data_IF_956740982130
#
_entry.id   IF_956740982130
#
_cell.length_a   1.000
_cell.length_b   1.000
_cell.length_c   1.000
_cell.angle_alpha   90.00
_cell.angle_beta   90.00
_cell.angle_gamma   90.00
#
_symmetry.space_group_name_H-M   'P 1'
#
loop_
_entity.id
_entity.type
_entity.pdbx_description
1 polymer ?
#
# COMPACT_ATOMS: atom_id res chain seq x y z
N UNK A 1 12.30 34.57 -22.01
CA UNK A 1 12.63 33.25 -20.98
C UNK A 1 12.56 33.55 -19.76
N UNK A 2 11.21 33.20 -19.22
CA UNK A 2 11.36 33.33 -17.61
C UNK A 2 12.14 31.91 -17.14
N UNK A 3 12.97 31.81 -16.69
CA UNK A 3 14.01 30.78 -16.10
C UNK A 3 13.15 30.54 -14.51
N UNK A 4 12.35 29.79 -14.62
CA UNK A 4 11.70 28.85 -13.50
C UNK A 4 12.96 28.64 -12.40
N UNK A 5 12.68 28.74 -11.04
CA UNK A 5 13.52 28.50 -10.26
C UNK A 5 13.37 27.12 -10.30
N UNK A 6 14.02 25.75 -10.09
CA UNK A 6 13.70 24.52 -9.97
C UNK A 6 13.42 24.79 -8.72
N UNK A 7 11.92 23.44 -8.53
CA UNK A 7 11.29 23.31 -7.50
C UNK A 7 12.53 22.53 -6.48
N UNK A 8 12.52 22.85 -5.33
CA UNK A 8 13.40 22.29 -4.10
C UNK A 8 13.02 20.60 -4.05
N UNK A 9 11.56 20.78 -4.06
CA UNK A 9 10.91 19.51 -4.07
C UNK A 9 9.89 18.93 -4.85
N UNK A 10 10.46 18.75 -6.21
CA UNK A 10 9.55 18.28 -7.58
C UNK A 10 8.61 17.27 -7.09
N UNK A 11 8.90 16.04 -6.03
CA UNK A 11 7.91 15.35 -5.41
C UNK A 11 6.46 15.73 -5.08
N UNK A 12 6.98 16.85 -4.11
CA UNK A 12 5.51 17.38 -3.69
C UNK A 12 4.79 18.37 -4.41
N UNK A 13 3.47 17.69 -4.16
CA UNK A 13 2.77 18.83 -4.72
C UNK A 13 1.87 19.73 -3.80
N UNK A 14 1.24 20.97 -3.85
CA UNK A 14 0.19 21.57 -3.48
C UNK A 14 -1.09 20.77 -3.15
N UNK A 15 -2.15 20.95 -2.70
CA UNK A 15 -3.48 20.44 -2.37
C UNK A 15 -4.05 20.44 -3.62
N UNK A 16 -3.66 21.96 -4.01
CA UNK A 16 -4.72 22.65 -5.89
C UNK A 16 -4.05 21.37 -7.12
N UNK A 17 -2.59 21.36 -6.87
CA UNK A 17 -1.82 20.99 -7.73
C UNK A 17 -2.20 19.16 -7.90
N UNK A 18 -2.22 18.70 -6.32
CA UNK A 18 -2.32 17.42 -6.43
C UNK A 18 -3.50 17.21 -7.21
N UNK A 19 -4.57 17.74 -6.57
CA UNK A 19 -5.94 17.64 -6.73
C UNK A 19 -6.34 17.30 -8.48
N UNK A 20 -5.80 18.57 -9.43
CA UNK A 20 -4.87 18.62 -10.70
C UNK A 20 -4.75 17.59 -11.20
N UNK A 21 -3.94 17.03 -10.90
CA UNK A 21 -3.43 16.01 -11.53
C UNK A 21 -4.06 14.82 -11.03
N UNK A 22 -4.67 14.31 -9.61
CA UNK A 22 -5.31 13.27 -9.89
C UNK A 22 -6.40 13.44 -10.84
N UNK A 23 -6.98 14.22 -11.45
CA UNK A 23 -8.27 14.78 -12.84
C UNK A 23 -7.45 14.39 -13.86
N UNK A 24 -6.52 14.38 -13.97
CA UNK A 24 -6.10 14.33 -15.55
C UNK A 24 -4.66 13.47 -15.66
N UNK A 25 -4.40 12.58 -14.54
CA UNK A 25 -3.24 11.77 -15.17
C UNK A 25 -3.13 10.53 -14.14
N UNK A 26 -3.19 9.34 -14.69
CA UNK A 26 -2.78 7.88 -13.52
C UNK A 26 -2.36 8.23 -12.65
N UNK A 27 -2.18 8.13 -11.70
CA UNK A 27 -1.49 8.41 -10.29
C UNK A 27 -0.45 6.98 -10.17
N UNK A 28 1.01 6.69 -9.84
CA UNK A 28 1.42 5.81 -9.54
C UNK A 28 1.40 5.72 -8.09
N UNK A 29 1.65 4.42 -7.52
CA UNK A 29 1.15 4.05 -6.42
C UNK A 29 2.05 2.67 -6.08
N UNK A 30 2.46 2.86 -5.06
CA UNK A 30 2.74 1.53 -4.33
C UNK A 30 2.24 1.13 -3.41
N UNK A 31 1.44 -0.55 -2.78
CA UNK A 31 1.00 -0.74 -2.06
C UNK A 31 1.96 -1.98 -1.41
N UNK A 32 2.21 -2.06 -0.01
CA UNK A 32 3.09 -3.03 0.75
C UNK A 32 1.75 -4.02 1.14
N UNK A 33 2.19 -5.13 1.75
CA UNK A 33 1.11 -6.06 2.57
C UNK A 33 2.47 -6.42 2.93
N UNK A 34 2.77 -5.57 4.07
CA UNK A 34 4.25 -6.74 5.63
C UNK A 34 3.50 -7.99 5.95
N UNK A 35 4.72 -8.71 5.77
CA UNK A 35 4.64 -10.23 6.45
C UNK A 35 5.18 -10.73 6.97
N UNK A 36 5.37 -11.84 7.82
CA UNK A 36 6.33 -12.30 8.38
C UNK A 36 6.34 -13.98 7.94
N UNK A 37 7.44 -14.50 8.06
CA UNK A 37 7.60 -15.68 7.07
C UNK A 37 8.70 -16.49 8.22
N UNK A 38 8.35 -17.16 8.39
CA UNK A 38 9.56 -18.54 8.52
C UNK A 38 10.39 -19.00 8.66
N UNK A 39 11.49 -19.79 8.74
CA UNK A 39 12.78 -19.74 8.58
C UNK A 39 12.93 -20.53 6.88
N UNK A 40 11.91 -20.94 6.33
CA UNK A 40 11.93 -21.68 5.24
C UNK A 40 11.14 -20.64 4.20
N UNK A 41 11.08 -19.29 4.98
CA UNK A 41 10.31 -18.10 3.84
C UNK A 41 8.72 -18.51 3.97
N UNK A 42 7.74 -19.52 4.47
CA UNK A 42 6.70 -19.83 4.39
C UNK A 42 6.36 -18.13 4.56
N UNK A 43 5.30 -17.56 4.52
CA UNK A 43 4.05 -16.68 5.18
C UNK A 43 4.02 -17.20 6.34
N UNK A 44 3.54 -16.96 7.98
CA UNK A 44 3.03 -17.32 8.81
C UNK A 44 2.38 -16.01 9.11
N UNK A 45 2.19 -15.13 9.02
CA UNK A 45 1.57 -13.89 9.59
C UNK A 45 1.45 -12.69 8.58
N UNK A 46 0.56 -12.00 8.26
CA UNK A 46 0.32 -10.74 7.47
C UNK A 46 -0.19 -9.60 8.36
N UNK A 47 0.46 -8.45 8.36
CA UNK A 47 0.26 -7.03 9.04
C UNK A 47 -0.70 -6.28 7.95
N UNK A 48 -1.97 -6.35 8.91
CA UNK A 48 -2.99 -5.23 8.53
C UNK A 48 -3.30 -4.29 9.50
N UNK A 49 -3.08 -2.89 8.75
CA UNK A 49 -3.36 -1.41 8.94
C UNK A 49 -5.03 -1.66 9.34
N UNK A 50 -4.88 -1.02 10.43
CA UNK A 50 -6.87 -0.17 10.90
C UNK A 50 -6.51 1.46 10.62
N UNK A 51 -7.26 2.08 10.04
CA UNK A 51 -7.42 3.32 9.83
C UNK A 51 -8.68 3.50 9.74
N UNK A 52 -8.88 5.12 9.85
CA UNK A 52 -10.25 5.94 9.38
C UNK A 52 -9.92 5.98 8.40
N UNK A 53 -11.56 5.88 7.68
CA UNK A 53 -11.82 6.37 5.94
C UNK A 53 -12.40 7.83 6.03
N UNK A 54 -12.30 8.75 5.11
CA UNK A 54 -12.62 9.94 4.93
C UNK A 54 -13.94 10.08 5.85
N UNK A 55 -14.96 8.78 5.72
CA UNK A 55 -16.26 8.83 6.38
C UNK A 55 -16.35 8.63 7.44
N UNK A 56 -14.93 8.21 8.25
CA UNK A 56 -14.65 8.02 9.51
C UNK A 56 -15.31 6.53 10.25
N UNK A 57 -15.11 5.74 9.12
CA UNK A 57 -15.28 4.12 9.69
C UNK A 57 -13.80 3.41 9.47
N UNK A 58 -14.22 2.58 10.52
CA UNK A 58 -12.72 1.78 10.65
C UNK A 58 -12.97 1.21 9.64
N UNK A 59 -11.35 0.81 9.01
CA UNK A 59 -10.81 -0.12 7.29
C UNK A 59 -10.12 0.02 7.68
N UNK A 60 -9.64 -2.05 7.33
CA UNK A 60 -8.11 -2.43 6.89
C UNK A 60 -7.88 -1.91 5.97
N UNK A 61 -6.61 -1.71 6.03
CA UNK A 61 -5.46 -1.57 4.43
C UNK A 61 -4.13 -2.36 4.47
N UNK A 62 -3.77 -1.57 4.03
CA UNK A 62 -2.00 -2.20 3.61
C UNK A 62 -1.10 -0.68 3.65
N UNK A 63 0.30 -1.32 3.80
CA UNK A 63 0.79 0.21 3.51
C UNK A 63 1.04 0.92 1.83
N UNK A 64 0.53 2.19 1.64
CA UNK A 64 0.49 2.71 0.29
C UNK A 64 0.68 4.26 0.70
N UNK A 65 0.86 4.49 -0.72
CA UNK A 65 1.02 5.55 -1.25
C UNK A 65 1.99 6.37 -2.34
N UNK A 66 1.74 7.33 -2.70
CA UNK A 66 2.33 8.01 -3.94
C UNK A 66 3.62 7.43 -4.24
N UNK A 67 4.26 7.15 -5.45
CA UNK A 67 5.68 7.21 -5.78
C UNK A 67 5.60 8.75 -6.45
N UNK A 68 6.76 9.49 -5.89
CA UNK A 68 6.92 10.74 -5.97
C UNK A 68 7.79 11.07 -7.21
N UNK A 69 8.10 12.15 -7.85
CA UNK A 69 8.78 12.28 -9.35
C UNK A 69 10.08 12.08 -8.22
N UNK A 70 10.97 11.60 -9.42
CA UNK A 70 12.54 11.21 -9.42
C UNK A 70 13.01 10.25 -8.55
N UNK A 71 11.63 9.65 -7.77
CA UNK A 71 11.72 8.44 -6.61
C UNK A 71 11.72 7.38 -7.36
N UNK A 72 12.84 6.41 -6.90
CA UNK A 72 12.47 5.18 -7.47
C UNK A 72 11.73 4.10 -6.56
N UNK A 73 11.02 3.02 -7.16
CA UNK A 73 10.20 1.98 -7.11
C UNK A 73 10.56 1.48 -5.42
N UNK A 74 11.79 2.00 -5.23
CA UNK A 74 12.22 0.95 -3.91
C UNK A 74 12.69 1.96 -2.70
N UNK A 75 12.33 3.43 -3.44
CA UNK A 75 12.67 4.51 -2.33
C UNK A 75 11.01 4.57 -1.90
N UNK A 76 10.29 4.56 -2.84
CA UNK A 76 8.59 4.64 -1.94
C UNK A 76 8.52 3.78 -1.67
N UNK A 77 8.61 2.72 -1.77
CA UNK A 77 8.70 1.57 -0.68
C UNK A 77 8.97 1.59 0.42
N UNK A 78 10.69 1.98 0.54
CA UNK A 78 10.53 2.06 2.00
C UNK A 78 10.44 3.60 2.61
N UNK A 79 9.85 4.86 2.34
CA UNK A 79 9.49 5.25 2.52
C UNK A 79 7.90 5.22 3.78
N UNK A 80 7.36 4.64 2.34
CA UNK A 80 6.16 4.39 3.01
C UNK A 80 6.05 2.93 4.22
N UNK A 81 6.49 2.34 4.14
CA UNK A 81 7.19 1.51 5.21
C UNK A 81 7.51 1.91 6.30
N UNK A 82 8.40 2.70 6.31
CA UNK A 82 8.73 3.52 7.56
C UNK A 82 7.74 4.31 8.43
N UNK A 83 6.67 5.62 6.86
CA UNK A 83 5.95 6.26 7.66
C UNK A 83 4.96 5.86 8.39
N UNK A 84 4.63 4.12 7.64
CA UNK A 84 3.66 3.48 8.68
C UNK A 84 3.63 2.68 9.72
N UNK A 85 4.63 1.72 9.50
CA UNK A 85 5.20 1.08 10.60
C UNK A 85 6.40 1.74 11.54
N UNK A 86 7.01 2.59 11.19
CA UNK A 86 8.30 2.95 11.94
C UNK A 86 9.40 2.50 11.38
N UNK A 87 10.65 3.04 11.84
CA UNK A 87 11.63 3.26 11.62
C UNK A 87 12.63 1.67 11.85
N UNK A 88 12.06 0.87 12.62
CA UNK A 88 12.51 0.09 13.77
C UNK A 88 11.67 -1.37 12.91
N UNK A 89 11.09 -0.83 11.23
CA UNK A 89 10.57 -2.45 11.00
C UNK A 89 11.23 -3.66 10.06
N UNK A 90 12.39 -3.15 9.65
CA UNK A 90 13.05 -3.36 8.91
C UNK A 90 12.87 -4.29 7.62
N UNK A 91 12.40 -3.63 7.09
CA UNK A 91 11.40 -4.65 5.74
C UNK A 91 12.29 -5.43 5.02
N UNK A 92 12.34 -6.15 4.20
CA UNK A 92 13.48 -6.75 3.51
C UNK A 92 13.00 -6.68 2.11
N UNK A 93 13.60 -5.85 1.35
CA UNK A 93 13.52 -4.83 0.00
C UNK A 93 14.90 -5.47 -0.27
N UNK A 94 14.56 -6.05 -1.57
CA UNK A 94 15.53 -6.35 -2.89
C UNK A 94 16.19 -5.16 -3.56
N UNK A 95 17.54 -5.06 -4.16
CA UNK A 95 17.39 -3.65 -4.95
C UNK A 95 16.38 -3.97 -5.86
N UNK A 96 16.32 -4.60 -6.68
CA UNK A 96 15.07 -4.57 -7.67
C UNK A 96 13.68 -4.89 -7.38
N UNK A 97 12.68 -4.37 -6.18
CA UNK A 97 11.48 -5.60 -6.02
C UNK A 97 10.45 -5.57 -7.05
N UNK A 98 9.93 -6.69 -7.38
CA UNK A 98 9.09 -7.22 -8.16
C UNK A 98 7.70 -7.37 -7.90
N UNK A 99 7.01 -6.68 -8.29
CA UNK A 99 5.69 -6.71 -7.53
C UNK A 99 5.08 -7.99 -7.56
N UNK A 100 3.98 -8.30 -7.20
CA UNK A 100 3.04 -9.63 -7.15
C UNK A 100 2.23 -9.44 -8.49
N UNK A 101 1.86 -8.43 -8.68
CA UNK A 101 0.31 -7.85 -9.36
C UNK A 101 0.86 -6.33 -9.67
N UNK A 102 -0.34 -6.00 -10.33
CA UNK A 102 -0.52 -4.14 -10.45
C UNK A 102 -2.08 -4.68 -10.32
N UNK A 103 -2.41 -3.32 -9.84
CA UNK A 103 -3.39 -2.95 -8.75
C UNK A 103 -3.93 -1.58 -9.89
N UNK A 104 -5.21 -1.59 -10.67
CA UNK A 104 -5.65 -0.21 -11.16
C UNK A 104 -6.70 -0.35 -10.64
N UNK A 105 -6.64 1.11 -9.89
CA UNK A 105 -7.95 2.10 -8.77
C UNK A 105 -8.65 2.89 -9.87
N UNK A 106 -9.89 2.96 -9.99
CA UNK A 106 -10.63 3.52 -10.70
C UNK A 106 -11.88 4.56 -9.98
N UNK A 107 -12.41 5.70 -10.11
CA UNK A 107 -13.50 6.19 -9.37
C UNK A 107 -14.53 5.16 -9.71
N UNK A 108 -15.62 5.02 -8.89
CA UNK A 108 -17.20 4.46 -8.88
C UNK A 108 -18.13 4.75 -10.51
N UNK A 109 -18.57 3.91 -11.12
CA UNK A 109 -18.11 2.36 -11.46
C UNK A 109 -16.82 2.11 -11.73
N UNK A 110 -16.02 1.30 -10.96
CA UNK A 110 -15.11 0.68 -11.46
C UNK A 110 -14.89 -0.55 -12.48
N UNK A 111 -13.90 -0.21 -13.04
CA UNK A 111 -13.92 -1.27 -14.29
C UNK A 111 -13.41 -2.46 -13.98
N UNK A 112 -12.53 -2.16 -12.69
CA UNK A 112 -11.45 -3.37 -12.04
C UNK A 112 -12.03 -4.18 -10.82
N UNK A 113 -13.31 -3.47 -10.51
CA UNK A 113 -13.92 -3.79 -9.18
C UNK A 113 -12.61 -2.99 -7.98
N UNK A 114 -11.70 -2.62 -8.32
CA UNK A 114 -10.93 -1.69 -7.21
C UNK A 114 -11.48 -0.89 -7.19
N UNK A 115 -11.46 0.37 -6.06
CA UNK A 115 -12.04 1.85 -6.26
C UNK A 115 -11.18 2.43 -5.26
N UNK A 116 -10.82 4.12 -6.11
CA UNK A 116 -10.57 5.16 -5.42
C UNK A 116 -11.80 6.14 -5.92
N UNK A 117 -12.67 6.67 -5.23
CA UNK A 117 -12.93 7.67 -6.00
C UNK A 117 -12.26 9.40 -6.35
N UNK A 118 -11.32 9.43 -5.23
CA UNK A 118 -10.49 10.33 -5.32
C UNK A 118 -9.58 10.67 -6.97
N UNK A 119 -9.27 9.26 -7.76
CA UNK A 119 -8.23 9.13 -8.88
C UNK A 119 -8.66 7.86 -9.48
N UNK A 120 -7.82 8.08 -10.88
CA UNK A 120 -7.11 6.80 -11.03
C UNK A 120 -5.80 6.38 -11.13
N UNK A 121 -5.40 5.58 -10.09
CA UNK A 121 -4.01 5.00 -9.71
C UNK A 121 -3.93 3.91 -10.12
N UNK A 122 -2.74 3.51 -10.40
CA UNK A 122 -1.90 2.40 -10.65
C UNK A 122 -0.86 2.02 -9.92
N UNK A 123 -1.49 1.12 -9.34
CA UNK A 123 -0.43 0.88 -7.42
C UNK A 123 0.34 -0.72 -8.10
N UNK A 124 1.68 -0.40 -7.79
CA UNK A 124 1.87 -1.80 -7.85
C UNK A 124 2.05 -2.47 -6.70
N UNK A 125 2.10 -3.51 -6.94
CA UNK A 125 1.74 -4.20 -5.30
C UNK A 125 2.30 -5.47 -4.92
N UNK A 126 3.20 -5.77 -3.62
CA UNK A 126 4.03 -6.28 -2.53
C UNK A 126 3.90 -6.51 -1.84
N UNK A 127 4.19 -8.40 -1.52
CA UNK A 127 4.63 -8.91 -0.27
C UNK A 127 5.71 -8.65 -0.12
N UNK A 128 6.28 -8.18 0.98
CA UNK A 128 7.61 -7.49 1.89
C UNK A 128 7.52 -8.18 3.64
N UNK A 129 8.46 -8.73 3.46
CA UNK A 129 8.94 -9.31 4.39
C UNK A 129 9.43 -8.82 5.43
N UNK A 130 8.82 -8.44 6.43
CA UNK A 130 9.60 -7.66 7.96
C UNK A 130 10.08 -8.07 8.92
N UNK A 131 10.98 -7.75 9.71
CA UNK A 131 11.62 -8.65 10.62
C UNK A 131 11.85 -7.79 12.27
N UNK A 132 11.56 -6.37 12.10
CA UNK A 132 12.00 -5.44 12.96
C UNK A 132 10.36 -5.59 13.63
N UNK A 133 10.33 -5.14 14.97
CA UNK A 133 9.70 -3.99 15.46
C UNK A 133 8.44 -3.24 15.12
N UNK A 134 7.25 -3.23 14.53
CA UNK A 134 6.32 -2.56 14.30
C UNK A 134 6.09 -1.51 14.87
N UNK A 135 5.38 -0.26 14.44
CA UNK A 135 5.05 1.00 15.57
C UNK A 135 4.35 1.88 14.86
N UNK A 136 2.21 1.41 14.07
CA UNK A 136 2.06 1.94 13.62
C UNK A 136 2.14 3.78 14.08
N UNK A 137 1.91 4.46 12.83
CA UNK A 137 2.54 6.16 12.67
C UNK A 137 1.13 6.50 12.03
N UNK A 138 1.42 7.96 12.04
CA UNK A 138 0.56 8.97 11.71
C UNK A 138 -0.76 8.38 11.29
N UNK A 139 -1.21 8.39 10.16
CA UNK A 139 -3.20 7.91 10.03
C UNK A 139 -3.36 6.16 10.59
N UNK A 140 -2.00 5.26 10.24
CA UNK A 140 -2.82 3.98 11.35
C UNK A 140 -2.63 3.67 12.35
N UNK A 141 -3.94 3.62 13.15
CA UNK A 141 -4.50 3.46 14.51
C UNK A 141 -3.73 2.35 15.13
N UNK A 142 -4.04 1.66 14.09
CA UNK A 142 -3.27 -0.43 14.80
C UNK A 142 -2.32 -1.01 13.41
N UNK A 143 -1.60 -2.11 14.13
CA UNK A 143 -1.12 -3.21 12.72
C UNK A 143 -1.51 -4.25 13.99
N UNK A 144 -2.19 -5.10 13.17
CA UNK A 144 -2.86 -6.26 13.93
C UNK A 144 -1.98 -7.30 12.28
N UNK A 145 -0.98 -8.03 13.67
CA UNK A 145 -0.39 -9.21 12.72
C UNK A 145 -1.47 -10.90 12.89
N UNK A 146 -2.08 -10.67 11.78
CA UNK A 146 -2.70 -12.08 11.37
C UNK A 146 -2.52 -13.29 11.01
N UNK A 147 -3.05 -14.16 11.17
CA UNK A 147 -2.51 -15.84 10.47
C UNK A 147 -3.02 -16.01 8.97
N UNK A 148 -2.49 -15.80 7.90
CA UNK A 148 -3.27 -16.00 6.41
C UNK A 148 -4.74 -16.39 7.03
N UNK A 149 -5.25 -17.81 7.41
CA UNK A 149 -6.79 -18.09 7.92
C UNK A 149 -7.31 -17.15 8.29
N UNK A 150 -6.83 -16.50 9.49
CA UNK A 150 -7.49 -15.42 10.25
C UNK A 150 -7.63 -14.45 9.05
N UNK A 151 -6.70 -13.81 8.56
CA UNK A 151 -6.84 -12.60 7.32
C UNK A 151 -7.79 -12.63 6.36
N UNK A 152 -8.40 -14.00 5.79
CA UNK A 152 -9.09 -14.35 4.75
C UNK A 152 -10.53 -15.02 5.55
N UNK A 153 -10.51 -15.02 6.52
CA UNK A 153 -11.77 -15.10 7.48
C UNK A 153 -13.05 -13.81 6.77
N UNK A 154 -14.24 -14.19 6.44
CA UNK A 154 -15.50 -13.33 6.20
C UNK A 154 -15.38 -12.36 7.27
N UNK A 155 -15.21 -11.98 8.18
CA UNK A 155 -14.77 -10.71 9.07
C UNK A 155 -13.58 -9.93 8.67
N UNK A 156 -12.39 -10.26 8.57
CA UNK A 156 -11.78 -9.57 8.48
C UNK A 156 -11.75 -9.21 7.20
N UNK A 157 -12.15 -9.99 5.86
CA UNK A 157 -12.51 -9.39 4.53
C UNK A 157 -13.48 -8.35 4.49
N UNK A 158 -14.60 -8.59 5.68
CA UNK A 158 -15.43 -7.18 5.33
C UNK A 158 -15.45 -6.16 5.81
N UNK A 159 -14.03 -5.96 6.95
CA UNK A 159 -13.36 -4.81 6.76
C UNK A 159 -12.69 -3.78 5.97
N UNK A 160 -12.66 -4.68 4.60
CA UNK A 160 -11.46 -3.82 3.81
C UNK A 160 -12.74 -2.95 2.64
N UNK A 161 -12.21 -1.79 2.45
CA UNK A 161 -12.88 -1.28 1.01
C UNK A 161 -12.44 -0.82 0.09
N UNK A 162 -13.13 -0.43 -1.07
CA UNK A 162 -12.14 -0.32 -2.35
C UNK A 162 -11.64 -1.42 -2.72
N UNK A 163 -12.32 -2.97 -2.68
CA UNK A 163 -12.14 -3.93 -3.60
C UNK A 163 -11.03 -4.75 -2.72
N UNK A 164 -9.91 -4.40 -1.85
CA UNK A 164 -8.76 -4.69 -1.37
C UNK A 164 -8.74 -6.02 -0.34
N UNK A 165 -9.45 -6.08 -0.07
CA UNK A 165 -10.11 -7.70 0.09
C UNK A 165 -9.51 -8.84 -1.07
N UNK A 166 -9.93 -8.10 -1.88
CA UNK A 166 -9.44 -9.36 -3.41
C UNK A 166 -8.20 -9.61 -3.56
N UNK A 167 -7.35 -8.07 -2.99
CA UNK A 167 -5.64 -7.85 -3.92
C UNK A 167 -5.23 -8.68 -2.39
N UNK A 168 -6.25 -8.67 -1.45
CA UNK A 168 -5.21 -9.41 -0.18
C UNK A 168 -5.17 -11.07 -0.41
N UNK A 169 -6.08 -11.63 -1.44
CA UNK A 169 -6.67 -13.21 -1.37
C UNK A 169 -5.68 -13.09 -2.57
N UNK A 170 -5.37 -12.88 -3.38
CA UNK A 170 -4.39 -12.87 -4.54
C UNK A 170 -3.08 -12.62 -3.88
N UNK A 171 -2.82 -12.17 -3.29
CA UNK A 171 -1.32 -12.02 -2.70
C UNK A 171 -1.13 -13.25 -1.76
N UNK A 172 -1.86 -13.44 -0.91
CA UNK A 172 -1.72 -14.82 -0.30
C UNK A 172 -1.98 -16.08 -1.03
N UNK A 173 -2.45 -16.08 -2.01
CA UNK A 173 -2.09 -17.04 -2.81
C UNK A 173 -1.37 -17.10 -3.93
N UNK A 174 -0.83 -16.05 -4.15
CA UNK A 174 0.91 -16.17 -4.95
C UNK A 174 2.09 -16.71 -3.73
N UNK A 175 1.69 -16.16 -2.73
CA UNK A 175 2.55 -16.73 -1.35
C UNK A 175 2.12 -18.03 -1.14
N UNK A 176 1.42 -18.58 -1.56
CA UNK A 176 1.25 -20.27 -1.62
C UNK A 176 -0.03 -20.81 -1.08
N UNK A 177 -0.89 -19.72 -0.56
CA UNK A 177 -1.72 -20.06 0.18
C UNK A 177 -2.77 -20.06 -0.34
N UNK A 178 -3.67 -21.23 -0.18
CA UNK A 178 -4.80 -21.73 -0.78
C UNK A 178 -5.15 -22.33 -2.19
N UNK A 179 -3.66 -22.92 -2.07
CA UNK A 179 -3.87 -23.99 -3.33
C UNK A 179 -4.46 -25.27 -2.51
#
# INVERSE_FOLDING_TARGET
MNVRTPDPNPGWLSEDDLYEARRRLPMVYVEAIPVRCDSLGYVNEVGLLLQASDQGEMVRTFVSGRVMYRETIRAALLRHLEKDLGPLALPQLPPSPVPFTIAEYFPSPSETGLTDDRQHAVALAYLIPVTGECDPRQDALELSWLTPSEALSPSIQAEFSGGRAALLRQALAHAGWGR
#
